data_IF_894928405327
#
_entry.id   IF_894928405327
#
_cell.length_a   1.000
_cell.length_b   1.000
_cell.length_c   1.000
_cell.angle_alpha   90.00
_cell.angle_beta   90.00
_cell.angle_gamma   90.00
#
_symmetry.space_group_name_H-M   'P 1'
#
loop_
_entity.id
_entity.type
_entity.pdbx_description
1 polymer ?
#
# COMPACT_ATOMS: atom_id res chain seq x y z
N UNK A 1 6.01 31.04 10.06
CA UNK A 1 5.73 29.84 9.54
C UNK A 1 6.41 28.90 11.15
N UNK A 2 5.40 28.59 11.48
CA UNK A 2 6.04 27.35 12.73
C UNK A 2 6.92 26.13 12.38
N UNK A 3 8.41 25.83 12.35
CA UNK A 3 8.84 24.87 11.31
C UNK A 3 8.45 23.29 11.63
N UNK A 4 7.45 23.18 11.87
CA UNK A 4 7.19 21.71 12.36
C UNK A 4 7.35 20.69 10.72
N UNK A 5 8.95 20.27 11.04
CA UNK A 5 9.00 19.27 10.25
C UNK A 5 8.94 17.63 10.59
N UNK A 6 8.71 17.03 9.72
CA UNK A 6 8.69 15.61 10.25
C UNK A 6 9.48 14.83 9.10
N UNK A 7 10.54 14.00 9.93
CA UNK A 7 11.27 13.21 8.74
C UNK A 7 10.77 11.64 8.38
N UNK A 8 10.05 11.85 7.33
CA UNK A 8 9.83 10.99 6.51
C UNK A 8 10.77 9.63 6.22
N UNK A 9 10.96 8.65 7.04
CA UNK A 9 11.97 7.30 6.92
C UNK A 9 11.85 6.28 6.20
N UNK A 10 12.38 6.17 4.78
CA UNK A 10 12.17 4.84 4.02
C UNK A 10 13.55 4.57 3.97
N UNK A 11 14.35 3.25 4.07
CA UNK A 11 15.29 2.96 3.29
C UNK A 11 15.50 3.19 1.53
N UNK A 12 14.44 2.91 1.24
CA UNK A 12 14.59 3.01 -0.64
C UNK A 12 12.94 3.96 -0.42
N UNK A 13 13.81 5.29 -1.03
CA UNK A 13 12.82 6.47 -1.32
C UNK A 13 12.11 6.41 -3.02
N UNK A 14 10.80 6.79 -2.82
CA UNK A 14 10.19 6.88 -4.36
C UNK A 14 10.07 5.86 -5.01
N UNK A 15 9.66 4.80 -4.87
CA UNK A 15 9.40 3.65 -5.42
C UNK A 15 7.98 3.71 -6.11
N UNK A 16 8.11 3.28 -7.07
CA UNK A 16 6.60 3.64 -8.22
C UNK A 16 5.62 2.63 -7.07
N UNK A 17 5.97 1.44 -6.84
CA UNK A 17 4.74 0.40 -5.64
C UNK A 17 4.60 1.61 -4.48
N UNK A 18 5.29 2.21 -4.45
CA UNK A 18 5.13 3.15 -3.15
C UNK A 18 4.70 4.53 -2.70
N UNK A 19 4.57 5.12 -3.96
CA UNK A 19 3.82 6.54 -4.37
C UNK A 19 2.88 6.97 -3.21
N UNK A 20 1.82 6.23 -2.97
CA UNK A 20 1.33 6.89 -1.62
C UNK A 20 1.65 7.44 -0.56
N UNK A 21 3.03 7.07 0.04
CA UNK A 21 3.33 7.58 0.75
C UNK A 21 4.00 9.19 0.22
N UNK A 22 4.57 9.55 -0.99
CA UNK A 22 4.98 10.96 -0.91
C UNK A 22 3.68 11.52 -1.10
N UNK A 23 2.79 10.95 -1.91
CA UNK A 23 1.24 11.44 -2.28
C UNK A 23 0.69 12.53 -0.71
N UNK A 24 0.53 10.99 0.50
CA UNK A 24 -0.11 11.26 1.77
C UNK A 24 1.10 12.32 2.29
N UNK A 25 2.08 12.60 2.66
CA UNK A 25 3.05 13.55 3.16
C UNK A 25 3.06 14.69 2.22
N UNK A 26 2.81 14.68 0.69
CA UNK A 26 2.91 15.88 0.35
C UNK A 26 1.42 16.63 0.03
N UNK A 27 0.11 15.72 1.05
CA UNK A 27 -1.01 16.38 1.45
C UNK A 27 -0.73 16.94 2.71
N UNK A 28 -0.21 16.77 3.28
CA UNK A 28 0.32 17.59 4.76
C UNK A 28 -0.10 19.54 4.30
N UNK A 29 -0.32 19.92 5.66
CA UNK A 29 -0.96 21.60 5.77
C UNK A 29 -0.26 22.19 6.82
N UNK A 30 0.30 21.45 7.86
CA UNK A 30 0.56 22.23 8.99
C UNK A 30 2.53 21.57 9.18
N UNK A 31 2.76 20.54 8.92
CA UNK A 31 3.86 19.09 8.91
C UNK A 31 4.42 19.72 7.50
N UNK A 32 5.71 19.80 7.51
CA UNK A 32 6.92 20.17 6.19
C UNK A 32 7.50 18.48 6.46
N UNK A 33 7.27 17.89 5.32
CA UNK A 33 8.22 16.71 4.96
C UNK A 33 9.45 16.55 4.62
N UNK A 34 10.18 15.98 5.34
CA UNK A 34 11.83 15.81 4.69
C UNK A 34 12.19 14.32 4.60
N UNK A 35 12.45 13.89 3.59
CA UNK A 35 12.38 12.55 2.92
C UNK A 35 13.81 11.71 3.20
N UNK A 36 14.21 11.00 3.96
CA UNK A 36 15.26 10.84 4.81
C UNK A 36 15.46 9.12 4.27
N UNK A 37 16.41 9.00 3.83
CA UNK A 37 16.34 7.73 3.00
C UNK A 37 18.00 7.01 2.25
N UNK A 38 18.28 5.55 2.27
CA UNK A 38 19.42 5.36 1.70
C UNK A 38 19.60 5.22 0.32
N UNK A 39 18.56 5.12 -0.60
CA UNK A 39 18.90 5.24 -1.80
C UNK A 39 17.24 5.53 -2.88
N UNK A 40 17.49 6.43 -3.74
CA UNK A 40 15.96 7.25 -4.50
C UNK A 40 16.29 6.03 -5.29
N UNK A 41 14.80 5.56 -5.72
CA UNK A 41 14.56 4.90 -6.28
C UNK A 41 14.05 5.32 -8.03
N UNK A 42 12.90 6.52 -7.86
CA UNK A 42 12.11 7.06 -8.65
C UNK A 42 12.09 8.50 -8.31
N UNK A 43 11.30 9.47 -8.86
CA UNK A 43 11.36 11.03 -8.75
C UNK A 43 10.88 11.06 -7.40
N UNK A 44 11.79 12.13 -7.17
CA UNK A 44 11.13 12.88 -5.61
C UNK A 44 10.28 14.14 -6.27
N UNK A 45 8.99 13.92 -5.57
CA UNK A 45 8.24 15.48 -5.45
C UNK A 45 8.72 16.70 -5.77
N UNK A 46 8.43 17.50 -6.86
CA UNK A 46 8.78 18.81 -7.05
C UNK A 46 9.11 19.66 -5.57
N UNK A 47 9.73 20.36 -5.22
CA UNK A 47 10.72 21.08 -4.14
C UNK A 47 10.31 20.13 -3.07
N UNK A 48 10.63 18.67 -2.84
CA UNK A 48 10.64 17.91 -1.64
C UNK A 48 11.87 18.20 -1.17
N UNK A 49 12.28 18.08 -0.30
CA UNK A 49 13.19 18.24 0.82
C UNK A 49 14.02 16.97 1.28
N UNK A 50 15.26 16.03 0.44
CA UNK A 50 15.55 14.88 0.58
C UNK A 50 16.72 14.56 0.80
N UNK A 51 17.13 13.67 1.83
CA UNK A 51 18.26 13.49 2.61
C UNK A 51 18.51 12.05 2.63
N UNK A 52 20.03 12.28 1.43
CA UNK A 52 20.52 10.71 1.28
C UNK A 52 21.95 10.68 1.97
N UNK A 53 22.50 10.47 2.94
CA UNK A 53 23.60 10.27 3.46
C UNK A 53 25.00 9.69 2.67
N UNK A 54 25.45 10.30 2.07
CA UNK A 54 26.95 9.66 1.20
C UNK A 54 26.44 8.60 0.31
N UNK A 55 25.86 8.82 -0.85
CA UNK A 55 24.96 7.90 -1.93
C UNK A 55 25.82 7.34 -2.52
N UNK A 56 27.38 7.53 -2.81
CA UNK A 56 28.35 6.85 -3.20
C UNK A 56 29.34 6.26 -2.38
N UNK A 57 29.38 6.36 -1.07
CA UNK A 57 30.39 5.84 0.07
C UNK A 57 29.67 4.53 0.26
N UNK A 58 30.51 3.58 0.03
CA UNK A 58 30.21 2.16 0.61
C UNK A 58 29.92 1.57 1.73
N UNK A 59 31.11 2.41 2.91
CA UNK A 59 31.19 2.23 4.24
C UNK A 59 29.82 2.79 4.85
N UNK A 60 29.70 4.12 4.30
CA UNK A 60 28.59 4.64 4.70
C UNK A 60 27.22 3.55 4.38
N UNK A 61 26.70 3.43 3.78
CA UNK A 61 26.01 2.50 3.21
C UNK A 61 25.86 1.41 3.61
N UNK A 62 26.81 0.33 4.01
CA UNK A 62 26.95 -0.65 4.85
C UNK A 62 26.63 -0.19 6.64
N UNK A 63 27.35 1.09 6.77
CA UNK A 63 27.10 1.27 8.37
C UNK A 63 25.54 1.00 8.89
N UNK A 64 25.05 1.70 7.62
CA UNK A 64 23.37 1.90 7.51
C UNK A 64 22.57 0.38 7.58
N UNK A 65 23.30 0.14 6.75
CA UNK A 65 22.48 -1.47 6.49
C UNK A 65 23.17 -2.69 7.61
N UNK A 66 24.04 -2.90 7.72
CA UNK A 66 24.95 -3.75 8.57
C UNK A 66 24.48 -3.20 10.22
N UNK A 67 25.27 -2.25 10.39
CA UNK A 67 25.44 -1.91 11.96
C UNK A 67 24.01 -0.69 12.36
N UNK A 68 23.03 -0.56 11.39
CA UNK A 68 21.94 0.27 11.80
C UNK A 68 22.31 1.97 12.22
N UNK A 69 23.50 2.25 11.52
CA UNK A 69 24.56 3.68 12.16
C UNK A 69 23.33 4.93 12.04
N UNK A 70 23.28 5.26 12.81
CA UNK A 70 22.32 6.92 12.67
C UNK A 70 23.51 8.09 12.63
N UNK A 71 24.75 8.22 12.46
CA UNK A 71 25.89 8.68 11.80
C UNK A 71 25.54 9.64 10.47
N UNK A 72 25.55 8.40 9.77
CA UNK A 72 25.50 8.91 8.54
C UNK A 72 24.23 10.34 8.49
N UNK A 73 23.21 10.23 9.14
CA UNK A 73 21.89 11.39 9.11
C UNK A 73 22.08 12.01 9.32
N UNK A 74 22.49 11.64 11.09
CA UNK A 74 22.58 13.28 11.77
C UNK A 74 23.98 13.55 11.22
N UNK A 75 25.00 13.70 10.59
CA UNK A 75 25.70 14.57 9.53
C UNK A 75 25.49 15.40 9.07
N UNK A 76 24.54 14.24 7.77
CA UNK A 76 23.33 15.50 6.60
C UNK A 76 22.55 15.95 7.43
N UNK A 77 21.63 16.14 8.29
CA UNK A 77 20.35 16.89 9.25
C UNK A 77 21.01 17.93 9.76
N UNK A 78 22.22 18.10 10.41
CA UNK A 78 23.34 18.83 10.68
C UNK A 78 23.73 19.77 9.42
N UNK A 79 24.82 19.30 8.25
CA UNK A 79 25.05 19.95 7.39
C UNK A 79 23.56 20.86 6.83
N UNK A 80 22.82 20.42 6.48
CA UNK A 80 21.31 20.33 5.73
C UNK A 80 20.79 21.81 6.54
N UNK A 81 21.05 21.85 7.89
CA UNK A 81 20.59 23.05 9.09
C UNK A 81 18.84 22.26 9.12
N UNK A 82 18.90 20.96 9.18
CA UNK A 82 17.47 20.31 8.89
C UNK A 82 17.14 20.20 10.88
N UNK A 83 16.04 20.63 11.13
CA UNK A 83 15.49 19.77 12.38
C UNK A 83 14.16 19.41 12.21
N UNK A 84 14.21 18.40 12.86
CA UNK A 84 13.01 17.85 12.86
C UNK A 84 12.38 17.31 14.11
N UNK A 85 11.12 17.56 14.22
CA UNK A 85 9.84 17.34 15.28
C UNK A 85 9.82 15.47 15.57
N UNK A 86 9.83 15.07 14.94
CA UNK A 86 9.50 13.70 14.82
C UNK A 86 9.90 12.77 13.76
N UNK A 87 10.01 11.01 13.98
CA UNK A 87 10.25 10.46 13.25
C UNK A 87 8.76 9.61 12.72
N UNK A 88 8.30 9.76 10.87
CA UNK A 88 7.77 8.83 10.77
C UNK A 88 7.95 7.70 9.75
N UNK A 89 8.66 6.44 10.01
CA UNK A 89 8.82 5.21 9.16
C UNK A 89 7.73 4.68 8.60
N UNK A 90 7.61 4.29 7.21
CA UNK A 90 7.25 3.19 6.61
C UNK A 90 7.55 1.58 6.54
N UNK A 91 6.55 1.00 7.04
CA UNK A 91 7.07 -0.09 7.55
C UNK A 91 8.02 -0.69 8.59
N UNK A 92 7.70 -2.25 9.69
CA UNK A 92 8.53 -1.80 10.33
C UNK A 92 9.76 -2.56 10.23
N UNK A 93 10.73 -2.58 9.26
CA UNK A 93 11.54 -2.66 8.70
C UNK A 93 12.70 -1.63 8.90
N UNK A 94 11.85 -0.37 8.30
CA UNK A 94 12.52 0.86 8.28
C UNK A 94 12.05 1.70 9.68
N UNK A 95 11.24 1.40 10.68
CA UNK A 95 10.93 1.96 11.79
C UNK A 95 12.04 1.25 12.31
N UNK A 96 12.82 -0.27 12.52
CA UNK A 96 13.96 -0.31 13.03
C UNK A 96 15.15 0.42 12.61
N UNK A 97 15.21 0.22 11.67
CA UNK A 97 16.59 1.63 10.74
C UNK A 97 16.29 2.85 11.01
N UNK A 98 14.83 3.32 10.92
CA UNK A 98 14.93 4.39 11.98
C UNK A 98 15.45 4.88 13.31
N UNK A 99 15.15 3.77 14.16
CA UNK A 99 15.22 3.53 16.12
C UNK A 99 16.26 4.13 16.42
N UNK A 100 17.68 4.24 15.82
CA UNK A 100 19.21 4.76 16.38
C UNK A 100 18.99 5.84 16.02
N UNK A 101 18.52 6.64 14.65
CA UNK A 101 18.25 7.77 14.47
C UNK A 101 17.63 8.88 15.13
N UNK A 102 16.33 8.05 15.84
CA UNK A 102 15.40 8.88 16.80
C UNK A 102 15.79 9.36 18.34
N UNK A 103 16.27 7.87 18.58
CA UNK A 103 17.18 7.95 19.81
C UNK A 103 18.38 9.08 19.90
N UNK A 104 19.50 9.20 18.59
CA UNK A 104 20.63 10.02 18.69
C UNK A 104 19.69 11.16 18.66
N UNK A 105 18.53 12.00 18.27
CA UNK A 105 18.25 13.08 17.91
C UNK A 105 17.02 13.61 19.23
N UNK A 106 17.05 12.39 20.13
CA UNK A 106 15.84 12.77 21.06
C UNK A 106 14.35 12.80 20.52
N UNK A 107 13.88 11.87 19.81
CA UNK A 107 12.89 12.23 19.03
C UNK A 107 11.59 10.97 19.03
N UNK A 108 10.66 11.19 18.92
CA UNK A 108 9.27 10.20 19.08
C UNK A 108 9.71 9.67 17.62
N UNK A 109 9.53 8.33 17.72
CA UNK A 109 9.12 7.45 16.51
C UNK A 109 8.09 6.93 16.19
N UNK A 110 7.34 6.96 15.19
CA UNK A 110 5.91 6.72 14.77
C UNK A 110 6.37 6.13 13.45
N UNK A 111 5.60 4.55 13.55
CA UNK A 111 5.88 3.69 12.30
C UNK A 111 4.67 3.26 11.97
N UNK A 112 4.28 3.62 10.33
CA UNK A 112 3.20 2.94 9.85
C UNK A 112 3.51 1.41 9.45
N UNK A 113 2.56 0.44 9.42
CA UNK A 113 2.86 -1.12 9.14
C UNK A 113 1.38 -1.13 7.96
N UNK A 114 1.96 -1.91 7.32
CA UNK A 114 1.55 -1.74 5.87
C UNK A 114 1.33 -3.17 5.37
N UNK A 115 1.47 -4.31 5.63
CA UNK A 115 1.45 -5.38 5.27
C UNK A 115 3.01 -6.70 5.51
N UNK A 116 3.43 -6.92 4.81
CA UNK A 116 4.17 -7.98 4.93
C UNK A 116 5.02 -7.83 6.05
N UNK A 117 5.56 -7.01 6.52
CA UNK A 117 5.88 -6.49 7.97
C UNK A 117 5.60 -7.22 9.03
N UNK A 118 4.41 -7.55 9.14
CA UNK A 118 3.88 -7.73 10.54
C UNK A 118 2.80 -9.12 10.22
N UNK A 119 2.28 -9.55 8.70
CA UNK A 119 1.58 -10.19 8.44
C UNK A 119 2.61 -11.73 7.67
N UNK A 120 3.42 -11.46 7.90
CA UNK A 120 4.94 -12.50 6.92
C UNK A 120 4.97 -13.63 7.96
N UNK A 121 5.45 -14.74 8.32
CA UNK A 121 5.58 -15.47 8.91
C UNK A 121 7.39 -15.18 8.97
N UNK A 122 7.67 -15.39 10.50
CA UNK A 122 9.23 -14.73 11.45
C UNK A 122 9.86 -15.64 10.45
N UNK A 123 9.35 -17.57 10.09
CA UNK A 123 10.43 -17.88 9.52
C UNK A 123 10.72 -18.16 8.00
N UNK A 124 9.43 -17.09 7.43
CA UNK A 124 9.82 -16.77 5.96
C UNK A 124 10.68 -15.51 5.55
N UNK A 125 10.72 -14.45 6.48
CA UNK A 125 11.64 -13.62 6.55
C UNK A 125 12.84 -14.04 7.11
N UNK A 126 13.25 -14.71 7.77
CA UNK A 126 14.77 -15.22 8.47
C UNK A 126 14.92 -15.90 6.93
N UNK A 127 14.44 -16.96 6.63
CA UNK A 127 14.83 -17.60 5.24
C UNK A 127 14.82 -16.80 3.94
N UNK A 128 14.48 -15.46 4.02
CA UNK A 128 14.32 -14.67 2.51
C UNK A 128 15.72 -14.58 2.37
N UNK A 129 16.76 -14.47 2.89
CA UNK A 129 18.19 -14.09 2.53
C UNK A 129 18.04 -12.33 2.42
N UNK A 130 17.37 -11.85 2.78
CA UNK A 130 17.41 -10.19 2.91
C UNK A 130 17.97 -9.70 4.03
N UNK A 131 18.83 -9.00 3.95
CA UNK A 131 19.29 -8.23 5.75
C UNK A 131 18.37 -7.79 6.19
N UNK A 132 17.61 -6.99 5.73
CA UNK A 132 16.60 -5.97 6.40
C UNK A 132 15.70 -6.76 6.55
N UNK A 133 14.56 -7.96 6.07
CA UNK A 133 13.63 -8.50 6.36
C UNK A 133 14.47 -9.38 7.49
N UNK A 134 15.51 -9.85 7.66
CA UNK A 134 16.40 -10.95 8.85
C UNK A 134 15.83 -9.90 10.14
N UNK A 135 16.89 -8.91 10.00
CA UNK A 135 17.06 -7.58 11.38
C UNK A 135 15.24 -7.53 11.40
N UNK A 136 14.63 -7.08 10.61
CA UNK A 136 12.90 -6.90 11.15
C UNK A 136 12.56 -7.86 12.21
N UNK A 137 12.73 -8.72 12.20
CA UNK A 137 13.12 -10.06 12.93
C UNK A 137 13.32 -10.21 14.42
N UNK A 138 14.69 -9.91 14.09
CA UNK A 138 15.99 -9.79 15.47
C UNK A 138 15.51 -8.69 16.33
N UNK A 139 15.27 -7.06 15.56
CA UNK A 139 15.00 -6.19 16.45
C UNK A 139 13.84 -5.69 16.26
N UNK A 140 12.81 -6.49 16.10
CA UNK A 140 11.37 -5.83 16.84
C UNK A 140 11.14 -5.55 18.10
N UNK A 141 11.54 -6.66 18.94
CA UNK A 141 11.61 -6.22 20.60
C UNK A 141 11.97 -4.28 20.81
N UNK A 142 13.05 -4.40 19.97
CA UNK A 142 13.46 -3.04 20.74
C UNK A 142 12.75 -1.86 19.64
N UNK A 143 12.22 -2.68 18.85
CA UNK A 143 11.22 -1.17 18.24
C UNK A 143 9.74 -0.97 18.36
N UNK A 144 9.02 -2.20 19.38
CA UNK A 144 8.17 -2.41 20.24
C UNK A 144 7.96 -1.55 21.48
N UNK A 145 9.58 -1.59 22.29
CA UNK A 145 9.73 -0.89 23.52
C UNK A 145 9.74 0.37 23.11
N UNK A 146 10.63 0.60 22.11
CA UNK A 146 10.99 2.02 21.55
C UNK A 146 9.99 3.30 21.19
N UNK A 147 9.29 2.47 19.92
CA UNK A 147 8.30 3.05 19.35
C UNK A 147 7.21 3.60 19.94
N UNK A 148 6.98 4.94 19.47
CA UNK A 148 6.14 5.83 20.30
C UNK A 148 4.37 5.52 19.87
N UNK A 149 3.98 5.37 18.83
CA UNK A 149 3.05 4.88 18.05
C UNK A 149 3.12 3.89 16.36
N UNK A 150 2.38 2.97 16.60
CA UNK A 150 2.53 2.21 15.28
C UNK A 150 0.92 2.22 14.80
N UNK A 151 0.89 2.84 13.62
CA UNK A 151 -0.04 3.49 12.73
C UNK A 151 -0.56 2.12 12.08
N UNK A 152 -1.95 1.73 12.20
CA UNK A 152 -2.35 0.28 11.20
C UNK A 152 -2.82 0.59 9.77
N UNK A 153 -2.58 0.34 8.81
CA UNK A 153 -3.27 1.00 7.80
C UNK A 153 -4.97 0.48 7.65
N UNK A 154 -4.82 -0.50 8.62
CA UNK A 154 -5.98 -1.91 8.32
C UNK A 154 -6.06 -2.34 9.77
N UNK A 155 -7.60 -2.68 10.15
CA UNK A 155 -7.83 -3.52 11.40
C UNK A 155 -7.33 -5.20 11.00
N UNK A 156 -7.05 -5.22 9.90
CA UNK A 156 -6.32 -6.86 9.76
C UNK A 156 -4.81 -6.30 10.46
N UNK A 157 -4.21 -5.33 9.73
CA UNK A 157 -2.96 -5.04 10.18
C UNK A 157 -2.70 -4.87 11.74
N UNK A 158 -3.73 -4.45 12.09
CA UNK A 158 -3.53 -4.13 14.01
C UNK A 158 -3.64 -5.46 14.37
N UNK A 159 -4.44 -6.65 14.22
CA UNK A 159 -4.73 -8.06 14.74
C UNK A 159 -3.29 -8.09 14.32
N UNK A 160 -2.80 -8.40 13.25
CA UNK A 160 -1.26 -9.04 12.87
C UNK A 160 -0.47 -8.52 13.43
N UNK A 161 -0.07 -7.49 13.90
CA UNK A 161 0.63 -6.55 15.01
C UNK A 161 0.67 -7.15 16.34
N UNK A 162 -0.55 -6.88 17.27
CA UNK A 162 -0.86 -7.66 18.24
C UNK A 162 -0.48 -8.87 17.98
N UNK A 163 -0.51 -10.05 17.06
CA UNK A 163 -0.52 -11.63 17.29
C UNK A 163 1.42 -11.83 17.10
N UNK A 164 1.85 -10.17 16.74
CA UNK A 164 3.75 -10.10 16.95
C UNK A 164 4.24 -9.25 18.15
N UNK A 165 3.01 -9.42 19.20
CA UNK A 165 3.43 -8.79 20.02
C UNK A 165 4.00 -7.26 20.30
N UNK A 166 3.43 -6.70 19.18
CA UNK A 166 2.98 -4.80 19.68
C UNK A 166 2.18 -4.24 20.84
N UNK A 167 2.33 -3.38 21.41
CA UNK A 167 1.22 -3.38 22.42
C UNK A 167 -0.17 -2.33 21.99
N UNK A 168 -1.25 -3.18 22.73
CA UNK A 168 -2.47 -2.82 21.91
C UNK A 168 -3.02 -1.33 21.95
N UNK A 169 -2.25 -0.42 23.75
CA UNK A 169 -2.08 0.93 24.11
C UNK A 169 -1.10 1.51 22.43
N UNK A 170 -0.29 1.06 22.22
CA UNK A 170 0.68 1.97 21.22
C UNK A 170 -0.12 1.47 19.38
N UNK A 171 -1.17 0.73 19.67
CA UNK A 171 -1.46 0.37 17.84
C UNK A 171 -2.41 1.28 17.62
N UNK A 172 -3.01 2.09 16.58
CA UNK A 172 -3.99 3.09 16.22
C UNK A 172 -4.40 2.31 14.76
N UNK A 173 -5.56 2.13 14.67
CA UNK A 173 -6.10 2.72 12.87
C UNK A 173 -6.07 3.54 12.60
N UNK A 174 -5.26 3.85 10.89
CA UNK A 174 -5.53 5.03 10.58
C UNK A 174 -5.19 4.42 8.79
N UNK A 175 -6.68 4.62 8.35
CA UNK A 175 -6.14 4.41 6.52
C UNK A 175 -5.91 5.49 6.02
N UNK A 176 -5.03 4.80 4.96
CA UNK A 176 -4.28 5.33 4.38
C UNK A 176 -5.50 6.42 3.30
N UNK A 177 -4.86 8.12 2.59
CA UNK A 177 -6.08 8.88 2.12
C UNK A 177 -5.81 8.60 0.35
N UNK A 178 -6.45 8.93 -0.91
CA UNK A 178 -6.70 8.69 -2.25
C UNK A 178 -7.20 10.51 -2.67
N UNK A 179 -6.77 10.58 -3.36
CA UNK A 179 -6.66 12.08 -4.19
C UNK A 179 -8.12 12.19 -4.72
N UNK A 180 -9.41 12.06 -4.08
CA UNK A 180 -10.77 12.07 -4.55
C UNK A 180 -10.63 13.35 -5.66
N UNK A 181 -10.16 14.30 -5.36
CA UNK A 181 -9.84 15.46 -6.62
C UNK A 181 -9.69 15.49 -7.61
N UNK A 182 -8.37 14.96 -7.53
CA UNK A 182 -7.42 14.66 -9.11
C UNK A 182 -8.42 13.57 -9.79
N UNK A 183 -8.80 12.25 -9.48
CA UNK A 183 -9.82 10.74 -10.14
C UNK A 183 -10.90 11.47 -10.13
N UNK A 184 -11.48 11.77 -10.76
CA UNK A 184 -12.67 11.60 -11.07
C UNK A 184 -13.48 10.41 -11.89
N UNK A 185 -14.60 9.84 -11.67
CA UNK A 185 -15.61 8.87 -12.60
C UNK A 185 -15.25 9.41 -13.81
N UNK A 186 -15.63 8.30 -14.61
CA UNK A 186 -16.36 8.77 -16.42
C UNK A 186 -16.78 7.88 -16.69
N UNK A 187 -18.47 7.86 -16.01
CA UNK A 187 -19.51 6.91 -16.18
C UNK A 187 -19.59 6.22 -17.79
N UNK A 188 -20.02 7.86 -18.82
CA UNK A 188 -20.07 7.09 -20.04
C UNK A 188 -18.67 7.14 -20.98
N UNK A 189 -17.43 6.95 -20.59
CA UNK A 189 -15.92 6.39 -20.94
C UNK A 189 -16.21 4.88 -20.88
N UNK A 190 -16.66 4.16 -20.21
CA UNK A 190 -16.85 2.64 -19.64
C UNK A 190 -16.67 1.83 -20.97
N UNK A 191 -15.33 1.18 -21.57
CA UNK A 191 -15.87 -0.19 -22.01
C UNK A 191 -16.29 -1.19 -21.73
N UNK A 192 -17.70 -1.69 -22.72
CA UNK A 192 -18.44 -2.42 -22.23
C UNK A 192 -17.38 -3.93 -22.00
N UNK A 193 -18.26 -4.95 -21.07
CA UNK A 193 -17.22 -5.89 -20.56
C UNK A 193 -16.40 -6.18 -20.26
N UNK A 194 -15.01 -5.46 -20.20
CA UNK A 194 -13.98 -5.19 -19.34
C UNK A 194 -13.32 -4.49 -18.01
N UNK A 195 -12.87 -6.20 -18.03
CA UNK A 195 -12.09 -6.39 -16.33
C UNK A 195 -10.79 -5.93 -16.78
N UNK A 196 -10.26 -5.02 -15.06
CA UNK A 196 -8.93 -4.70 -15.20
C UNK A 196 -8.20 -5.36 -14.06
N UNK A 197 -6.71 -5.60 -13.86
CA UNK A 197 -7.01 -6.25 -12.69
C UNK A 197 -5.01 -5.82 -12.86
N UNK A 198 -4.56 -4.61 -11.36
CA UNK A 198 -3.81 -4.04 -11.46
C UNK A 198 -2.59 -4.87 -10.47
N UNK A 199 -1.54 -5.55 -10.53
CA UNK A 199 -0.82 -6.07 -9.41
C UNK A 199 0.52 -6.48 -9.77
N UNK A 200 1.31 -6.18 -8.83
CA UNK A 200 2.47 -7.03 -9.25
C UNK A 200 2.59 -8.90 -9.21
N UNK A 201 3.06 -9.47 -9.99
CA UNK A 201 2.49 -10.97 -10.41
C UNK A 201 3.41 -12.00 -9.24
N UNK A 202 2.49 -11.83 -8.28
CA UNK A 202 3.40 -12.84 -7.16
C UNK A 202 2.48 -13.47 -6.42
N UNK A 203 2.11 -14.29 -5.97
CA UNK A 203 1.22 -15.71 -5.22
C UNK A 203 0.24 -14.52 -4.02
N UNK A 204 0.36 -13.64 -3.60
CA UNK A 204 -0.94 -13.24 -2.73
C UNK A 204 -1.46 -12.32 -3.56
N UNK A 205 -1.51 -11.61 -4.77
CA UNK A 205 -2.34 -11.05 -5.91
C UNK A 205 -3.22 -12.21 -6.47
N UNK A 206 -2.83 -13.57 -6.59
CA UNK A 206 -4.12 -14.19 -6.80
C UNK A 206 -4.20 -14.42 -8.10
N UNK A 207 -3.52 -13.96 -9.18
CA UNK A 207 -3.99 -13.41 -10.30
C UNK A 207 -4.66 -15.02 -11.01
N UNK A 208 -3.94 -16.17 -10.77
CA UNK A 208 -4.29 -17.26 -11.48
C UNK A 208 -5.96 -17.59 -10.96
N UNK A 209 -6.83 -17.17 -9.91
CA UNK A 209 -7.42 -17.06 -9.50
C UNK A 209 -8.52 -16.49 -10.74
N UNK A 210 -7.99 -15.20 -10.74
CA UNK A 210 -8.76 -14.50 -11.63
C UNK A 210 -8.87 -15.17 -13.25
N UNK A 211 -7.65 -15.58 -14.03
CA UNK A 211 -7.75 -16.41 -14.83
C UNK A 211 -9.11 -17.89 -15.13
N UNK A 212 -8.56 -18.42 -13.94
CA UNK A 212 -9.75 -19.84 -13.65
C UNK A 212 -10.69 -19.14 -14.09
N UNK A 213 -11.70 -18.16 -13.17
CA UNK A 213 -12.51 -17.25 -13.41
C UNK A 213 -13.11 -16.61 -14.40
N UNK A 214 -11.82 -16.11 -15.06
CA UNK A 214 -12.60 -15.57 -16.83
C UNK A 214 -12.84 -16.80 -17.54
N UNK A 215 -12.03 -18.42 -17.48
CA UNK A 215 -12.19 -19.47 -17.86
C UNK A 215 -13.50 -19.77 -18.37
N UNK A 216 -14.46 -19.36 -17.10
CA UNK A 216 -15.97 -20.07 -16.94
C UNK A 216 -16.51 -18.82 -17.50
N UNK A 217 -16.05 -17.88 -18.19
CA UNK A 217 -16.59 -16.53 -18.69
C UNK A 217 -16.83 -16.14 -19.66
N UNK A 218 -16.03 -16.62 -20.42
CA UNK A 218 -15.41 -15.97 -21.78
C UNK A 218 -16.34 -16.92 -23.05
N UNK A 219 -17.09 -17.77 -22.83
CA UNK A 219 -18.08 -18.45 -23.71
C UNK A 219 -19.40 -17.58 -23.69
N UNK A 220 -19.97 -17.14 -22.44
CA UNK A 220 -20.81 -16.51 -21.98
C UNK A 220 -20.82 -14.86 -22.37
N UNK A 221 -19.31 -14.62 -22.37
CA UNK A 221 -19.31 -13.14 -22.38
C UNK A 221 -18.31 -13.25 -23.86
N UNK A 222 -18.80 -13.24 -25.27
CA UNK A 222 -18.09 -12.88 -26.33
C UNK A 222 -16.73 -12.57 -26.48
N UNK A 223 -17.41 -10.87 -26.26
CA UNK A 223 -16.82 -9.18 -26.13
C UNK A 223 -15.42 -9.04 -24.46
N UNK A 224 -15.08 -10.04 -24.11
CA UNK A 224 -15.14 -9.97 -22.41
C UNK A 224 -13.69 -9.04 -23.13
N UNK A 225 -13.06 -8.32 -22.12
CA UNK A 225 -11.55 -8.22 -22.11
C UNK A 225 -10.81 -8.25 -20.77
N UNK A 226 -9.80 -8.45 -20.36
CA UNK A 226 -8.85 -8.89 -19.21
C UNK A 226 -7.94 -8.31 -19.75
N UNK A 227 -7.65 -6.85 -18.61
CA UNK A 227 -6.63 -6.51 -18.19
C UNK A 227 -5.43 -6.36 -17.09
N UNK A 228 -4.89 -7.26 -17.60
CA UNK A 228 -3.65 -7.47 -16.47
C UNK A 228 -2.50 -6.81 -16.52
N UNK A 229 -2.40 -6.01 -15.47
CA UNK A 229 -1.11 -4.65 -15.24
C UNK A 229 0.14 -4.80 -14.36
N UNK A 230 0.64 -5.02 -14.53
CA UNK A 230 1.88 -5.43 -13.14
C UNK A 230 3.25 -6.14 -14.15
N UNK A 231 4.42 -6.31 -13.32
CA UNK A 231 5.31 -7.31 -13.65
C UNK A 231 4.93 -8.06 -12.24
N UNK A 232 6.00 -9.38 -12.45
CA UNK A 232 6.42 -10.40 -11.34
C UNK A 232 7.02 -11.81 -11.68
N UNK A 233 7.42 -12.33 -10.61
CA UNK A 233 8.52 -13.44 -11.28
C UNK A 233 7.41 -14.61 -11.84
N UNK A 234 5.77 -14.63 -11.29
CA UNK A 234 5.10 -15.65 -11.37
C UNK A 234 4.40 -15.48 -13.34
N UNK A 235 4.77 -14.47 -14.04
CA UNK A 235 4.43 -14.04 -15.51
C UNK A 235 4.66 -15.14 -16.46
N UNK A 236 5.62 -15.86 -16.45
CA UNK A 236 5.64 -16.95 -17.39
C UNK A 236 4.61 -17.63 -17.45
N UNK A 237 4.43 -18.16 -15.85
CA UNK A 237 3.38 -19.32 -15.37
C UNK A 237 1.50 -18.99 -15.15
N UNK A 238 1.95 -17.66 -15.51
CA UNK A 238 0.03 -16.77 -15.41
C UNK A 238 -0.07 -17.13 -17.23
N UNK A 239 0.93 -16.42 -18.20
CA UNK A 239 1.01 -16.69 -19.16
C UNK A 239 0.34 -17.66 -19.80
N UNK A 240 0.73 -18.68 -19.14
CA UNK A 240 0.97 -20.54 -19.79
C UNK A 240 -0.37 -20.57 -19.87
N UNK A 241 -1.01 -20.45 -17.81
CA UNK A 241 -2.49 -20.84 -17.68
C UNK A 241 -3.66 -19.91 -18.22
N UNK A 242 -3.46 -18.86 -18.97
CA UNK A 242 -4.17 -17.93 -19.87
C UNK A 242 -4.04 -18.11 -21.60
N UNK A 243 -3.37 -19.24 -21.44
CA UNK A 243 -3.02 -19.73 -23.04
C UNK A 243 -4.11 -19.85 -23.81
N UNK A 244 -5.35 -21.17 -23.25
CA UNK A 244 -6.33 -21.08 -23.82
C UNK A 244 -7.93 -20.08 -23.79
N UNK A 245 -7.08 -18.94 -23.15
CA UNK A 245 -7.87 -17.67 -23.25
C UNK A 245 -7.99 -16.76 -24.25
N UNK A 246 -6.35 -16.95 -25.37
CA UNK A 246 -6.29 -15.83 -26.23
C UNK A 246 -6.92 -14.45 -26.34
N UNK A 247 -7.06 -13.91 -27.27
CA UNK A 247 -7.51 -12.31 -27.17
C UNK A 247 -7.87 -12.00 -25.69
N UNK A 248 -8.77 -12.76 -25.19
CA UNK A 248 -9.47 -12.53 -24.41
C UNK A 248 -8.80 -11.61 -23.00
N UNK A 249 -7.78 -12.55 -22.98
CA UNK A 249 -6.35 -11.86 -21.50
C UNK A 249 -5.35 -10.76 -22.33
N UNK A 250 -5.25 -9.77 -21.88
CA UNK A 250 -3.70 -9.08 -22.06
C UNK A 250 -2.77 -8.75 -21.11
N UNK A 251 -1.72 -8.84 -20.84
CA UNK A 251 -0.85 -8.93 -19.64
C UNK A 251 -0.06 -7.66 -20.56
N UNK A 252 -0.59 -6.53 -20.07
CA UNK A 252 0.03 -5.10 -20.26
C UNK A 252 1.53 -4.73 -19.87
N UNK A 253 2.10 -5.48 -19.06
CA UNK A 253 3.24 -4.98 -18.34
C UNK A 253 2.77 -4.03 -17.22
N UNK A 254 4.24 -3.50 -17.22
CA UNK A 254 4.33 -2.50 -15.85
C UNK A 254 3.91 -1.29 -16.59
N UNK A 255 3.35 -0.26 -16.64
CA UNK A 255 2.49 1.06 -17.06
C UNK A 255 2.90 2.24 -16.24
N UNK A 256 3.39 3.27 -16.71
CA UNK A 256 2.69 4.47 -15.83
C UNK A 256 1.56 4.68 -15.33
N UNK A 257 1.56 5.79 -13.93
CA UNK A 257 0.37 5.54 -13.38
C UNK A 257 -0.60 6.08 -13.95
N UNK A 258 -0.50 7.17 -14.59
CA UNK A 258 -1.63 7.88 -15.34
C UNK A 258 -2.67 6.66 -16.38
N UNK A 259 -2.09 5.89 -17.58
CA UNK A 259 -1.99 5.08 -17.87
C UNK A 259 -3.59 3.97 -17.26
N UNK A 260 -2.36 3.19 -16.27
CA UNK A 260 -2.96 2.53 -15.39
C UNK A 260 -4.23 3.19 -14.39
N UNK A 261 -4.49 4.16 -14.54
CA UNK A 261 -5.51 4.93 -13.88
C UNK A 261 -6.74 5.13 -15.46
N UNK A 262 -6.10 5.86 -16.45
CA UNK A 262 -6.81 5.76 -17.62
C UNK A 262 -7.39 4.16 -18.02
N UNK A 263 -6.66 2.77 -17.48
CA UNK A 263 -7.09 2.11 -17.93
C UNK A 263 -8.28 1.14 -16.74
N UNK A 264 -8.00 1.73 -15.97
CA UNK A 264 -9.22 1.75 -14.82
C UNK A 264 -10.06 2.10 -14.64
N UNK A 265 -10.51 3.50 -15.06
CA UNK A 265 -11.63 4.53 -15.08
C UNK A 265 -12.51 4.00 -16.75
N UNK A 266 -11.81 3.72 -17.66
CA UNK A 266 -12.14 2.55 -19.03
C UNK A 266 -12.91 1.16 -18.48
N UNK A 267 -12.90 0.63 -17.16
CA UNK A 267 -13.05 -0.82 -16.84
C UNK A 267 -14.63 -0.85 -16.71
N UNK A 268 -15.55 -1.63 -16.59
CA UNK A 268 -16.48 -2.36 -16.30
C UNK A 268 -16.34 -2.75 -14.56
N UNK A 269 -15.52 -3.11 -14.55
CA UNK A 269 -14.82 -3.45 -13.03
C UNK A 269 -13.37 -3.43 -12.92
N UNK A 270 -13.32 -3.59 -11.44
CA UNK A 270 -11.55 -3.82 -10.83
C UNK A 270 -11.56 -5.38 -10.42
N UNK A 271 -10.76 -6.52 -10.33
CA UNK A 271 -10.92 -7.79 -9.89
C UNK A 271 -9.63 -7.79 -8.91
N UNK A 272 -9.57 -7.89 -7.50
CA UNK A 272 -8.27 -8.18 -6.78
C UNK A 272 -8.81 -9.66 -6.38
N UNK A 273 -8.21 -10.64 -7.09
CA UNK A 273 -8.43 -11.95 -6.15
C UNK A 273 -7.29 -12.23 -5.17
N UNK A 274 -7.34 -11.59 -4.80
CA UNK A 274 -6.04 -11.58 -3.61
C UNK A 274 -6.18 -12.85 -2.69
N UNK A 275 -5.06 -13.22 -2.12
CA UNK A 275 -4.55 -14.04 -1.03
C UNK A 275 -3.98 -14.19 -0.26
N UNK A 276 -3.59 -14.79 0.71
CA UNK A 276 -2.81 -14.94 2.14
C UNK A 276 -1.92 -16.11 1.40
N UNK A 277 -0.87 -15.13 1.22
CA UNK A 277 0.32 -16.92 0.56
C UNK A 277 0.99 -17.34 1.40
N UNK A 278 1.66 -18.56 0.78
CA UNK A 278 2.14 -19.75 1.73
C UNK A 278 3.51 -19.01 2.80
N UNK A 279 4.14 -17.73 2.40
CA UNK A 279 5.10 -17.13 3.30
C UNK A 279 4.32 -16.31 4.92
N UNK A 280 2.37 -16.07 4.45
CA UNK A 280 1.99 -15.18 5.29
C UNK A 280 1.68 -14.09 5.20
N UNK A 281 2.14 -13.79 3.94
CA UNK A 281 2.02 -12.06 3.71
C UNK A 281 0.78 -12.14 2.65
N UNK A 282 0.13 -11.12 3.50
CA UNK A 282 -1.42 -10.98 2.91
C UNK A 282 -1.54 -9.49 2.25
N UNK A 283 -2.45 -8.82 2.12
CA UNK A 283 -3.04 -7.38 2.06
C UNK A 283 -3.00 -6.54 2.91
N UNK A 284 -2.12 -5.21 3.03
CA UNK A 284 -2.56 -4.44 4.19
C UNK A 284 -4.22 -3.22 4.24
N UNK A 285 -3.73 -2.89 2.86
CA UNK A 285 -4.81 -2.00 2.45
C UNK A 285 -4.45 -1.77 0.91
N UNK A 286 -5.12 -2.45 -0.11
CA UNK A 286 -4.39 -2.05 -1.77
C UNK A 286 -4.73 -0.81 -1.96
N UNK A 287 -3.75 0.18 -2.26
CA UNK A 287 -4.15 1.34 -2.77
C UNK A 287 -5.04 1.75 -3.85
N UNK A 288 -5.10 0.56 -4.58
CA UNK A 288 -6.00 -0.34 -5.98
C UNK A 288 -7.33 -0.19 -5.64
N UNK A 289 -7.54 -0.30 -4.36
CA UNK A 289 -8.98 -0.28 -4.24
C UNK A 289 -9.63 1.18 -4.05
N UNK A 290 -8.49 2.14 -3.17
CA UNK A 290 -8.94 3.38 -3.28
C UNK A 290 -8.83 4.17 -4.42
N UNK A 291 -7.91 3.82 -5.46
CA UNK A 291 -7.76 4.01 -6.69
C UNK A 291 -9.49 3.60 -7.54
N UNK A 292 -9.91 2.58 -7.28
CA UNK A 292 -10.67 2.29 -8.15
C UNK A 292 -11.72 2.96 -7.98
N UNK A 293 -12.13 3.01 -5.97
CA UNK A 293 -13.39 3.78 -5.59
C UNK A 293 -13.45 5.15 -6.21
N UNK A 294 -12.49 5.69 -5.90
CA UNK A 294 -12.11 7.23 -6.38
C UNK A 294 -12.67 7.75 -7.99
N UNK A 295 -12.47 6.74 -9.00
CA UNK A 295 -13.01 6.67 -9.58
C UNK A 295 -13.61 6.13 -9.88
N UNK A 296 -14.55 5.12 -9.81
CA UNK A 296 -16.33 5.26 -9.56
C UNK A 296 -16.46 3.76 -10.20
N UNK A 297 -15.48 3.41 -9.86
CA UNK A 297 -15.56 1.67 -10.32
C UNK A 297 -15.42 0.86 -9.50
N UNK A 298 -16.50 0.02 -9.64
CA UNK A 298 -16.96 -1.51 -8.97
C UNK A 298 -16.11 -2.57 -8.54
N UNK A 299 -15.47 -3.05 -7.36
CA UNK A 299 -14.54 -4.21 -7.55
C UNK A 299 -15.01 -5.54 -7.43
N UNK A 300 -14.49 -6.18 -7.28
CA UNK A 300 -14.83 -8.00 -7.33
C UNK A 300 -13.07 -8.15 -6.39
N UNK A 301 -13.65 -8.55 -5.32
CA UNK A 301 -12.63 -8.63 -4.59
C UNK A 301 -12.48 -10.05 -3.82
N UNK A 302 -11.40 -10.44 -2.97
CA UNK A 302 -11.56 -11.70 -2.20
C UNK A 302 -11.52 -11.02 -0.85
N UNK A 303 -11.84 -11.77 0.46
CA UNK A 303 -11.92 -11.66 1.60
C UNK A 303 -10.49 -11.39 2.18
N UNK A 304 -9.08 -11.08 1.62
CA UNK A 304 -7.88 -10.98 1.81
C UNK A 304 -7.11 -9.99 2.52
N UNK A 305 -7.36 -9.65 3.99
CA UNK A 305 -5.90 -9.09 4.33
C UNK A 305 -7.60 -7.78 4.74
N UNK A 306 -6.70 -6.01 4.14
CA UNK A 306 -7.59 -5.65 4.89
C UNK A 306 -9.16 -4.85 3.69
N UNK A 307 -8.55 -5.78 2.70
CA UNK A 307 -9.75 -5.24 1.52
C UNK A 307 -11.04 -5.37 1.68
N UNK A 308 -11.38 -5.75 2.78
CA UNK A 308 -13.23 -5.56 3.23
C UNK A 308 -13.31 -4.49 3.65
N UNK A 309 -12.30 -3.17 4.54
CA UNK A 309 -12.69 -2.87 5.13
C UNK A 309 -12.72 -1.32 3.81
N UNK A 310 -12.21 -1.34 2.32
CA UNK A 310 -12.20 -0.32 1.38
C UNK A 310 -13.68 -1.06 0.81
N UNK A 311 -13.81 -1.96 0.49
CA UNK A 311 -14.60 -2.68 -0.27
C UNK A 311 -15.66 -3.16 0.52
N UNK A 312 -17.17 -2.86 0.53
CA UNK A 312 -18.37 -2.98 0.95
C UNK A 312 -18.97 -4.04 0.77
N UNK A 313 -19.18 -5.62 0.79
CA UNK A 313 -19.92 -6.06 -0.30
C UNK A 313 -21.21 -5.80 -0.60
N UNK A 314 -22.13 -5.82 -1.68
CA UNK A 314 -22.96 -5.59 -2.07
C UNK A 314 -23.35 -3.95 -2.22
N UNK A 315 -22.38 -3.54 -1.67
CA UNK A 315 -22.87 -1.66 -1.59
C UNK A 315 -21.97 -1.18 -2.79
N UNK A 316 -20.50 -1.73 -2.48
CA UNK A 316 -19.17 -1.21 -3.37
C UNK A 316 -18.48 -1.72 -4.48
N UNK A 317 -19.25 -3.20 -4.39
CA UNK A 317 -18.51 -3.94 -5.19
C UNK A 317 -18.67 -5.57 -4.12
N UNK A 318 -18.07 -6.79 -4.79
CA UNK A 318 -18.68 -7.55 -4.15
C UNK A 318 -16.77 -8.33 -3.77
N UNK A 319 -17.78 -8.90 -2.38
CA UNK A 319 -16.03 -9.74 -1.14
C UNK A 319 -16.43 -11.55 -1.48
N UNK A 320 -15.85 -12.08 -2.00
CA UNK A 320 -16.07 -13.45 -2.11
C UNK A 320 -14.81 -13.88 -1.13
N UNK A 321 -14.64 -15.42 -0.52
CA UNK A 321 -13.63 -16.23 -0.15
C UNK A 321 -12.46 -16.34 -0.76
N UNK A 322 -11.25 -16.37 -0.09
CA UNK A 322 -10.07 -16.64 -0.90
C UNK A 322 -10.01 -17.84 -2.09
N UNK A 323 -9.38 -17.87 -2.73
CA UNK A 323 -9.56 -19.09 -3.95
C UNK A 323 -10.34 -19.72 -4.22
N UNK A 324 -11.72 -18.95 -3.79
CA UNK A 324 -13.12 -19.69 -4.56
C UNK A 324 -13.34 -18.61 -5.93
N UNK A 325 -12.68 -19.61 -7.00
CA UNK A 325 -12.66 -19.49 -8.11
C UNK A 325 -14.38 -19.34 -9.11
N UNK A 326 -14.90 -20.21 -8.53
CA UNK A 326 -16.74 -19.76 -8.89
C UNK A 326 -17.68 -18.77 -8.39
N UNK A 327 -17.47 -18.48 -7.16
CA UNK A 327 -17.90 -17.30 -6.56
C UNK A 327 -17.32 -15.99 -6.98
N UNK A 328 -16.18 -15.96 -7.36
CA UNK A 328 -15.27 -14.98 -8.37
C UNK A 328 -16.32 -14.66 -9.58
N UNK A 329 -16.06 -15.91 -10.62
CA UNK A 329 -17.03 -16.39 -11.64
C UNK A 329 -18.63 -15.31 -11.67
N UNK A 330 -19.11 -15.94 -10.61
CA UNK A 330 -20.15 -15.56 -10.09
C UNK A 330 -20.53 -14.46 -9.96
N UNK A 331 -19.46 -13.34 -9.42
CA UNK A 331 -19.93 -11.64 -9.03
C UNK A 331 -19.34 -11.29 -10.22
N UNK A 332 -18.04 -11.67 -10.88
CA UNK A 332 -17.74 -10.77 -12.03
C UNK A 332 -18.69 -10.80 -13.34
N UNK A 333 -19.68 -11.98 -13.52
CA UNK A 333 -20.78 -12.29 -14.03
C UNK A 333 -21.47 -11.23 -14.15
N UNK A 334 -22.13 -10.97 -12.55
CA UNK A 334 -23.40 -10.48 -12.16
C UNK A 334 -23.12 -9.10 -12.60
N UNK A 335 -22.11 -8.05 -12.28
CA UNK A 335 -21.71 -7.01 -12.47
C UNK A 335 -21.51 -6.74 -14.35
N UNK A 336 -21.15 -7.65 -15.43
CA UNK A 336 -20.82 -7.49 -16.74
C UNK A 336 -21.98 -7.41 -17.31
N UNK A 337 -23.14 -8.60 -16.79
CA UNK A 337 -24.82 -8.24 -17.27
C UNK A 337 -25.71 -7.07 -16.62
N UNK A 338 -25.05 -6.89 -15.88
CA UNK A 338 -25.65 -5.74 -14.96
C UNK A 338 -24.89 -4.06 -14.98
N UNK A 339 -25.02 -3.29 -16.49
CA UNK A 339 -24.20 -1.89 -15.99
C UNK A 339 -25.23 -0.97 -15.46
N UNK A 340 -26.41 -1.19 -14.53
CA UNK A 340 -27.10 -0.70 -14.23
C UNK A 340 -26.45 -0.77 -12.84
N UNK A 341 -26.18 -1.74 -12.46
CA UNK A 341 -25.73 -2.51 -10.88
C UNK A 341 -24.64 -1.63 -10.77
N UNK A 342 -23.70 -2.47 -11.70
CA UNK A 342 -22.53 -1.84 -12.00
C UNK A 342 -21.86 -0.47 -11.48
N UNK A 343 -22.58 0.29 -12.08
CA UNK A 343 -22.60 2.02 -12.09
C UNK A 343 -23.10 2.12 -10.49
N UNK A 344 -24.26 1.88 -10.04
CA UNK A 344 -24.88 1.76 -8.75
C UNK A 344 -23.48 1.98 -7.91
N UNK A 345 -22.90 0.55 -7.95
CA UNK A 345 -22.22 0.36 -7.05
C UNK A 345 -20.58 0.82 -6.94
N UNK A 346 -20.28 1.39 -8.60
CA UNK A 346 -19.36 2.24 -8.44
C UNK A 346 -19.35 4.13 -7.94
N UNK A 347 -21.04 4.57 -8.14
CA UNK A 347 -21.20 5.29 -7.33
C UNK A 347 -20.92 5.43 -5.99
N UNK A 348 -21.28 4.21 -5.06
CA UNK A 348 -21.06 4.05 -3.69
C UNK A 348 -19.59 3.79 -3.35
N UNK A 349 -18.67 3.38 -4.04
CA UNK A 349 -17.49 2.92 -4.08
C UNK A 349 -16.43 4.93 -4.05
N UNK A 350 -16.99 5.64 -4.80
CA UNK A 350 -16.70 7.02 -4.86
C UNK A 350 -17.16 7.39 -3.47
N UNK A 351 -18.64 7.53 -3.54
CA UNK A 351 -19.36 7.81 -2.05
C UNK A 351 -18.37 7.50 -1.10
N UNK A 352 -17.75 6.31 -0.95
CA UNK A 352 -17.18 6.11 0.70
C UNK A 352 -15.93 6.47 0.18
N UNK A 353 -15.05 6.38 -0.75
CA UNK A 353 -13.81 6.71 -0.98
C UNK A 353 -13.59 8.19 -0.51
N UNK A 354 -14.63 9.37 -0.76
CA UNK A 354 -14.87 10.71 -0.85
C UNK A 354 -15.37 10.70 1.00
N UNK A 355 -15.76 9.72 1.79
CA UNK A 355 -16.58 10.02 3.30
C UNK A 355 -15.20 9.57 3.83
N UNK A 356 -14.55 8.21 3.89
CA UNK A 356 -13.94 7.37 4.55
C UNK A 356 -12.19 7.82 4.23
N UNK A 357 -11.61 8.05 2.83
CA UNK A 357 -10.34 7.80 2.36
C UNK A 357 -9.48 9.02 1.64
N UNK A 358 -10.20 10.38 1.53
CA UNK A 358 -9.71 11.03 0.94
C UNK A 358 -9.04 11.80 2.05
N UNK A 359 -7.84 12.16 0.25
CA UNK A 359 -6.22 11.86 1.14
C UNK A 359 -6.20 13.61 2.08
N UNK A 360 -7.13 14.81 1.40
CA UNK A 360 -6.72 15.20 3.06
C UNK A 360 -7.15 15.30 4.13
N UNK A 361 -8.66 14.93 4.25
CA UNK A 361 -9.01 14.49 5.49
C UNK A 361 -8.05 13.41 6.04
N UNK A 362 -7.45 12.36 5.36
CA UNK A 362 -6.87 11.50 5.98
C UNK A 362 -4.86 12.03 6.87
N UNK A 363 -4.75 12.70 5.87
CA UNK A 363 -3.65 13.29 5.86
C UNK A 363 -3.51 14.75 7.41
N UNK A 364 -4.69 14.92 7.34
CA UNK A 364 -5.01 15.85 8.38
C UNK A 364 -5.22 15.39 9.86
N UNK A 365 -5.55 14.15 9.39
CA UNK A 365 -5.78 13.24 10.72
C UNK A 365 -4.55 12.50 11.52
N UNK A 366 -3.57 12.51 10.44
CA UNK A 366 -2.80 11.93 10.59
C UNK A 366 -1.78 13.40 10.83
N UNK A 367 -1.60 14.12 10.88
CA UNK A 367 -0.97 15.44 11.87
C UNK A 367 -1.89 15.77 13.07
N UNK A 368 -2.60 15.37 13.38
CA UNK A 368 -3.30 15.68 14.55
C UNK A 368 -3.03 14.44 15.84
N UNK A 369 -2.15 13.50 14.52
CA UNK A 369 -1.49 12.46 15.90
C UNK A 369 0.10 12.75 15.60
N UNK A 370 0.46 13.38 15.21
CA UNK A 370 1.54 14.21 15.28
C UNK A 370 1.73 15.17 16.68
N UNK A 371 0.38 15.56 16.67
CA UNK A 371 0.58 16.89 18.00
C UNK A 371 0.16 16.16 19.07
N UNK A 372 -0.72 15.00 19.08
CA UNK A 372 -0.36 14.23 20.19
C UNK A 372 0.45 13.24 20.76
N UNK A 373 1.20 12.97 19.61
CA UNK A 373 2.71 12.34 19.82
C UNK A 373 3.56 13.21 20.66
N UNK A 374 3.76 14.21 20.05
CA UNK A 374 4.18 15.07 21.15
C UNK A 374 4.23 16.40 22.05
N UNK A 375 2.49 16.17 21.94
CA UNK A 375 1.88 16.26 23.51
C UNK A 375 2.44 15.04 24.32
N UNK A 376 3.17 13.96 24.68
CA UNK A 376 3.31 13.11 24.94
C UNK A 376 2.76 11.45 25.54
N UNK A 377 1.00 12.13 24.81
CA UNK A 377 0.53 10.75 24.81
C UNK A 377 0.96 9.53 24.62
N UNK A 378 0.13 8.55 25.42
CA UNK A 378 1.01 6.81 25.29
C UNK A 378 0.15 6.02 25.29
N UNK A 379 -1.51 6.42 25.39
CA UNK A 379 -2.34 5.31 25.48
C UNK A 379 -3.20 5.82 23.69
N UNK A 380 -3.13 4.67 23.06
CA UNK A 380 -4.11 5.09 21.52
C UNK A 380 -5.19 4.19 21.29
N UNK A 381 -5.92 3.63 21.73
CA UNK A 381 -7.18 2.95 21.62
C UNK A 381 -7.67 2.90 22.60
#
# INVERSE_FOLDING_TARGET
MSDLSVGIFRLQLFKISEGFIARQAGAYRRYQPVYLGRKIFGPAPDGASVIVPNPGNALSQAAIIGLRAAWPFTRALVAQRCSLRLIHAHFAVDGIYALPLARALNLPLVTTLHGFDVSSRDSALLRSGRPAKIQSVLHRRALVSQGRLFVCVSEFIRRAALAKGFPKEKLLVHHMGIDTNSLSPDPDGRAPATITHVARLVEKKGTVYLLRAVARLRDAFPGLRVNIIGEGPLRPQLEEEARGLGDTVRFLGALPNTEVLGLMRQSTLIALPSVTAASGDAEGLPTVTLEAAALGVPIVATDSGGIAEAVIDGVTGYVVPERAVEALSDRLSRLLNDPVLAARMGAGARHNAEQNFDIVRQSAKLEQLYDRVLAGETAWG
#
